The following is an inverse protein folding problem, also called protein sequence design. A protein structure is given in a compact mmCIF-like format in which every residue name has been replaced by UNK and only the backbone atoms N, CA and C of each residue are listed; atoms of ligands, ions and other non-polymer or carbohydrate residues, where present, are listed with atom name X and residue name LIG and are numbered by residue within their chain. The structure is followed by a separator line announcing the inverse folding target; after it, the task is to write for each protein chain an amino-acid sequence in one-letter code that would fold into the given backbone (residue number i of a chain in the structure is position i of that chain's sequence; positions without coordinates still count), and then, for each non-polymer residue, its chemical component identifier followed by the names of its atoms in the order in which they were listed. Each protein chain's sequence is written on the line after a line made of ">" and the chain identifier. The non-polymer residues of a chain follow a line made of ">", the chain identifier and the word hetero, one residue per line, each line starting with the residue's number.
data_IF_954370254328
#
_entry.id   IF_954370254328
#
_cell.length_a   1.000
_cell.length_b   1.000
_cell.length_c   1.000
_cell.angle_alpha   90.00
_cell.angle_beta   90.00
_cell.angle_gamma   90.00
#
_symmetry.space_group_name_H-M   'P 1'
#
loop_
_entity.id
_entity.type
_entity.pdbx_description
1 polymer ?
#
# COMPACT_ATOMS: atom_id res chain seq x y z
N UNK A 1 -1.17 6.58 -21.15
CA UNK A 1 -1.87 5.66 -20.47
C UNK A 1 -1.49 5.23 -19.06
N UNK A 2 -1.61 5.66 -18.09
CA UNK A 2 -0.81 5.45 -17.06
C UNK A 2 -1.87 4.04 -15.92
N UNK A 3 -0.97 3.98 -15.50
CA UNK A 3 -1.35 2.45 -14.72
C UNK A 3 -2.61 2.80 -13.35
N UNK A 4 -3.07 4.03 -13.59
CA UNK A 4 -4.45 4.32 -12.81
C UNK A 4 -5.59 4.42 -13.28
N UNK A 5 -5.61 4.41 -14.90
CA UNK A 5 -6.86 4.16 -15.49
C UNK A 5 -7.64 2.46 -15.48
N UNK A 6 -7.35 1.66 -14.88
CA UNK A 6 -7.74 0.09 -15.07
C UNK A 6 -8.61 0.14 -13.50
N UNK A 7 -8.98 0.75 -12.46
CA UNK A 7 -9.82 0.50 -11.36
C UNK A 7 -10.65 1.09 -11.10
N UNK A 8 -11.70 0.44 -11.10
CA UNK A 8 -13.09 0.77 -10.63
C UNK A 8 -12.70 1.71 -9.36
N UNK A 9 -13.09 2.69 -8.88
CA UNK A 9 -12.63 3.21 -7.28
C UNK A 9 -13.60 2.49 -6.52
N UNK A 10 -14.76 0.96 -6.73
CA UNK A 10 -15.66 0.54 -6.04
C UNK A 10 -15.12 -0.80 -6.78
N UNK A 11 -14.26 -1.36 -5.57
CA UNK A 11 -14.35 -3.03 -6.81
C UNK A 11 -15.09 -3.96 -6.03
N UNK A 12 -15.99 -3.84 -5.43
CA UNK A 12 -17.36 -4.65 -4.99
C UNK A 12 -16.94 -4.70 -3.16
N UNK A 13 -16.09 -4.63 -2.84
CA UNK A 13 -15.35 -5.63 -1.73
C UNK A 13 -14.49 -4.45 -1.31
N UNK A 14 -14.39 -3.07 -2.03
CA UNK A 14 -13.49 -2.52 -1.00
C UNK A 14 -13.99 -0.54 -1.66
N UNK A 15 -13.56 0.35 -1.17
CA UNK A 15 -13.61 1.41 -1.67
C UNK A 15 -12.31 1.72 -1.48
N UNK A 16 -11.16 2.48 -2.32
CA UNK A 16 -10.17 3.23 -1.81
C UNK A 16 -9.69 4.75 -2.95
N UNK A 17 -8.85 5.33 -2.26
CA UNK A 17 -8.36 6.22 -2.95
C UNK A 17 -6.81 6.52 -2.71
N UNK A 18 -6.43 7.57 -3.31
CA UNK A 18 -5.29 7.75 -3.65
C UNK A 18 -4.77 9.08 -3.46
N UNK A 19 -3.19 9.74 -3.01
CA UNK A 19 -3.21 10.85 -3.45
C UNK A 19 -1.65 10.80 -3.16
N UNK A 20 -0.83 11.76 -3.98
CA UNK A 20 0.41 11.65 -4.05
C UNK A 20 1.27 12.84 -4.81
N UNK A 21 2.74 12.89 -4.57
CA UNK A 21 3.29 14.07 -5.42
C UNK A 21 4.45 13.57 -5.12
N UNK A 22 5.20 14.21 -6.38
CA UNK A 22 7.21 13.77 -6.67
C UNK A 22 7.40 14.73 -5.73
N UNK A 23 8.93 14.59 -5.18
CA UNK A 23 9.80 15.98 -4.47
C UNK A 23 9.57 17.06 -5.36
N UNK A 24 9.76 18.12 -5.10
CA UNK A 24 9.66 19.51 -5.62
C UNK A 24 10.85 19.75 -6.34
N UNK A 25 10.66 19.60 -7.87
CA UNK A 25 11.78 19.89 -8.77
C UNK A 25 11.60 18.58 -9.54
N UNK A 26 10.84 17.64 -9.60
CA UNK A 26 10.81 15.94 -10.16
C UNK A 26 9.43 16.21 -10.78
N UNK A 27 9.38 15.30 -11.84
CA UNK A 27 8.40 15.28 -12.70
C UNK A 27 7.71 14.04 -12.31
N UNK A 28 8.49 13.01 -12.30
CA UNK A 28 8.52 11.67 -11.77
C UNK A 28 8.50 11.12 -10.37
N UNK A 29 7.81 10.53 -10.20
CA UNK A 29 7.83 10.15 -7.91
C UNK A 29 7.78 8.68 -8.74
N UNK A 30 9.10 8.72 -7.42
CA UNK A 30 9.62 6.77 -7.44
C UNK A 30 8.53 6.21 -6.56
N UNK A 31 7.29 6.87 -5.86
CA UNK A 31 6.12 6.36 -5.54
C UNK A 31 5.18 5.34 -6.16
N UNK A 32 4.88 4.51 -5.94
CA UNK A 32 3.54 3.92 -6.96
C UNK A 32 3.09 2.69 -5.79
N UNK A 33 1.54 2.83 -6.43
CA UNK A 33 0.95 1.82 -5.73
C UNK A 33 0.12 1.10 -6.63
N UNK A 34 -0.43 -0.01 -6.07
CA UNK A 34 -1.05 -1.08 -6.91
C UNK A 34 -2.05 -1.09 -5.99
N UNK A 35 -3.72 -1.15 -6.76
CA UNK A 35 -4.60 -2.19 -6.37
C UNK A 35 -5.49 -3.02 -7.26
N UNK A 36 -5.42 -4.07 -7.42
CA UNK A 36 -5.66 -5.15 -8.11
C UNK A 36 -6.35 -6.46 -7.70
N UNK A 37 -7.60 -6.45 -8.10
CA UNK A 37 -8.69 -7.60 -7.92
C UNK A 37 -8.41 -8.46 -8.12
N UNK A 38 -8.58 -10.17 -7.92
CA UNK A 38 -8.92 -11.44 -8.23
C UNK A 38 -9.54 -11.90 -7.40
N UNK A 39 -10.59 -12.95 -8.41
CA UNK A 39 -11.49 -13.60 -7.46
C UNK A 39 -12.18 -13.32 -6.44
N UNK A 40 -12.61 -13.32 -5.13
CA UNK A 40 -13.01 -12.63 -4.01
C UNK A 40 -11.86 -11.87 -3.21
N UNK A 41 -10.78 -11.47 -3.98
CA UNK A 41 -9.64 -10.77 -3.12
C UNK A 41 -9.29 -9.40 -3.31
N UNK A 42 -8.52 -8.52 -2.97
CA UNK A 42 -7.84 -7.54 -3.51
C UNK A 42 -6.53 -7.60 -3.03
N UNK A 43 -5.55 -7.57 -4.06
CA UNK A 43 -4.26 -6.90 -3.64
C UNK A 43 -4.14 -5.24 -3.87
N UNK A 44 -3.42 -4.89 -2.27
CA UNK A 44 -3.06 -3.37 -1.92
C UNK A 44 -1.43 -2.97 -1.69
N UNK A 45 -1.12 -2.66 -2.34
CA UNK A 45 0.38 -2.06 -2.30
C UNK A 45 0.69 -0.64 -2.19
N UNK A 46 2.20 -0.88 -1.66
CA UNK A 46 2.48 0.70 -1.97
C UNK A 46 3.62 0.47 -2.12
N UNK A 47 4.19 0.71 -3.09
CA UNK A 47 6.11 0.79 -3.33
C UNK A 47 6.89 2.12 -3.26
N UNK A 48 7.88 2.16 -2.63
CA UNK A 48 8.82 3.25 -3.05
C UNK A 48 10.41 3.01 -3.55
N UNK A 49 10.28 3.43 -4.81
CA UNK A 49 11.24 3.45 -5.50
C UNK A 49 12.47 3.69 -4.94
N UNK A 50 14.11 3.21 -4.83
CA UNK A 50 15.07 4.13 -4.01
C UNK A 50 15.52 5.08 -4.32
N UNK A 51 15.28 6.19 -4.08
CA UNK A 51 15.60 7.50 -4.12
C UNK A 51 14.91 8.11 -4.70
N UNK A 52 14.64 9.28 -5.81
CA UNK A 52 14.11 10.01 -6.67
C UNK A 52 14.09 10.09 -7.74
N UNK A 53 13.23 10.34 -8.94
CA UNK A 53 13.51 10.68 -10.23
C UNK A 53 13.02 9.49 -10.82
N UNK A 54 13.83 9.43 -12.00
CA UNK A 54 12.89 8.61 -13.56
C UNK A 54 13.55 7.44 -12.77
N UNK A 55 14.83 7.05 -12.53
CA UNK A 55 15.42 5.31 -11.91
C UNK A 55 14.88 4.77 -10.70
N UNK A 56 14.08 5.76 -9.78
CA UNK A 56 13.03 4.79 -8.65
C UNK A 56 11.72 4.87 -9.57
N UNK A 57 11.51 5.61 -10.34
CA UNK A 57 10.17 5.39 -11.00
C UNK A 57 10.05 3.69 -11.67
N UNK A 58 11.50 3.52 -11.79
CA UNK A 58 11.28 2.64 -13.48
C UNK A 58 11.33 1.59 -12.59
N UNK A 59 11.86 1.84 -10.93
CA UNK A 59 12.21 0.59 -10.50
C UNK A 59 10.68 0.33 -9.37
N UNK A 60 10.11 1.17 -9.12
CA UNK A 60 8.82 1.17 -8.52
C UNK A 60 7.60 0.43 -9.42
N UNK A 61 7.57 1.08 -10.79
CA UNK A 61 6.98 0.36 -12.10
C UNK A 61 7.42 -0.89 -12.48
N UNK A 62 8.49 -1.55 -12.23
CA UNK A 62 8.93 -3.02 -12.74
C UNK A 62 8.25 -4.03 -11.39
N UNK A 63 8.19 -3.37 -10.03
CA UNK A 63 7.29 -4.28 -8.74
C UNK A 63 6.00 -4.26 -8.72
N UNK A 64 5.68 -3.35 -9.52
CA UNK A 64 4.11 -3.23 -9.48
C UNK A 64 3.21 -3.53 -10.87
N UNK A 65 3.88 -3.75 -12.07
CA UNK A 65 4.04 -4.71 -13.17
C UNK A 65 3.48 -6.59 -12.27
N UNK A 66 4.88 -6.48 -11.83
CA UNK A 66 4.82 -8.07 -10.85
C UNK A 66 3.72 -8.36 -10.37
N UNK A 67 3.54 -7.04 -9.77
CA UNK A 67 2.22 -7.13 -8.65
C UNK A 67 1.02 -7.42 -9.08
N UNK A 68 0.96 -6.71 -10.05
CA UNK A 68 -0.57 -6.42 -11.14
C UNK A 68 -0.83 -7.78 -11.90
N UNK A 69 0.24 -8.24 -12.13
CA UNK A 69 0.26 -9.82 -13.37
C UNK A 69 -0.49 -10.96 -12.33
N UNK A 70 -0.43 -11.14 -11.28
CA UNK A 70 -0.56 -12.33 -10.50
C UNK A 70 -0.95 -11.90 -8.81
N UNK A 71 -1.96 -11.23 -8.89
CA UNK A 71 -2.48 -10.34 -7.45
C UNK A 71 -3.07 -11.33 -6.51
N UNK A 72 -3.62 -12.79 -7.22
CA UNK A 72 -4.21 -13.51 -6.07
C UNK A 72 -3.06 -14.70 -5.80
N UNK A 73 -1.65 -14.60 -5.85
CA UNK A 73 -0.77 -14.96 -5.59
C UNK A 73 -0.20 -14.77 -3.82
N UNK A 74 0.35 -15.87 -3.16
CA UNK A 74 0.56 -15.71 -1.70
C UNK A 74 1.48 -14.61 -1.50
N UNK A 75 1.64 -13.20 -0.64
CA UNK A 75 2.31 -12.43 -0.14
C UNK A 75 3.46 -12.68 -0.67
N UNK A 76 4.17 -13.63 0.29
CA UNK A 76 5.59 -14.00 -0.22
C UNK A 76 6.36 -14.36 -1.24
N UNK A 77 5.64 -15.06 -2.00
CA UNK A 77 5.68 -15.51 -3.50
C UNK A 77 5.86 -13.95 -4.16
N UNK A 78 5.30 -13.44 -3.98
CA UNK A 78 4.80 -12.00 -4.34
C UNK A 78 6.13 -10.88 -4.09
N UNK A 79 6.34 -10.92 -3.08
CA UNK A 79 7.36 -10.48 -2.99
C UNK A 79 8.93 -10.97 -3.50
N UNK A 80 8.94 -12.33 -3.16
CA UNK A 80 10.40 -12.74 -4.60
C UNK A 80 9.96 -12.69 -5.73
N UNK A 81 9.00 -12.39 -6.29
CA UNK A 81 9.13 -12.04 -7.54
C UNK A 81 9.22 -10.73 -7.74
N UNK A 82 8.91 -9.94 -7.03
CA UNK A 82 9.49 -8.44 -7.27
C UNK A 82 10.49 -8.65 -6.71
N UNK A 83 11.58 -9.16 -6.18
CA UNK A 83 12.84 -8.92 -5.58
C UNK A 83 13.88 -9.66 -7.07
N UNK A 84 13.10 -10.90 -7.27
CA UNK A 84 13.40 -11.25 -8.85
C UNK A 84 13.91 -10.23 -9.74
N UNK A 85 12.39 -9.59 -10.32
CA UNK A 85 11.97 -8.65 -11.37
C UNK A 85 13.24 -7.07 -11.26
N UNK A 86 13.34 -6.94 -9.63
CA UNK A 86 14.13 -6.05 -9.17
C UNK A 86 15.87 -6.20 -9.45
N UNK A 87 16.43 -7.22 -9.62
CA UNK A 87 17.83 -7.43 -9.72
C UNK A 87 18.51 -6.39 -10.32
N UNK A 88 19.67 -5.75 -10.95
CA UNK A 88 20.28 -4.64 -11.30
C UNK A 88 19.16 -3.47 -11.79
N UNK A 89 18.35 -3.06 -10.88
CA UNK A 89 17.78 -1.77 -10.35
C UNK A 89 18.38 -1.44 -9.23
N UNK A 90 17.35 -0.15 -8.67
CA UNK A 90 17.68 0.52 -7.59
C UNK A 90 17.51 -0.08 -6.95
N UNK A 91 16.46 -1.15 -6.92
CA UNK A 91 15.32 -2.14 -5.78
C UNK A 91 14.17 -0.72 -5.11
N UNK A 92 13.77 -1.25 -4.58
CA UNK A 92 12.17 -0.88 -3.58
C UNK A 92 12.31 -0.77 -2.40
N UNK A 93 11.59 -0.70 -1.62
CA UNK A 93 10.92 -0.54 -0.43
C UNK A 93 9.00 -0.65 -0.60
N UNK A 94 8.27 -1.39 -0.36
CA UNK A 94 7.21 -1.64 -0.41
C UNK A 94 6.32 -2.58 0.93
N UNK A 95 4.85 -2.34 1.27
CA UNK A 95 4.53 -2.91 1.68
C UNK A 95 2.99 -3.77 0.86
N UNK A 96 2.97 -4.33 1.23
CA UNK A 96 1.82 -5.26 0.56
C UNK A 96 0.41 -5.75 1.25
N UNK A 97 -0.54 -5.68 0.96
CA UNK A 97 -1.69 -6.30 1.58
C UNK A 97 -2.31 -6.94 0.90
N UNK A 98 -3.23 -8.45 1.51
CA UNK A 98 -3.77 -8.85 1.00
C UNK A 98 -5.12 -9.25 1.23
N UNK A 99 -6.43 -8.88 0.70
CA UNK A 99 -7.62 -8.78 1.54
C UNK A 99 -8.20 -10.11 0.94
N UNK A 100 -8.81 -11.02 1.53
CA UNK A 100 -9.71 -11.99 1.43
C UNK A 100 -11.16 -12.18 2.21
N UNK A 101 -11.99 -11.27 1.29
CA UNK A 101 -13.34 -11.05 1.41
C UNK A 101 -14.19 -12.42 1.53
N UNK A 102 -13.74 -13.81 1.21
CA UNK A 102 -14.19 -15.03 1.67
C UNK A 102 -14.20 -15.23 3.07
N UNK A 103 -13.17 -14.84 3.75
CA UNK A 103 -12.74 -15.29 5.33
C UNK A 103 -12.52 -14.00 5.99
N UNK A 104 -13.12 -13.00 5.77
CA UNK A 104 -12.53 -11.76 5.93
C UNK A 104 -11.54 -11.51 6.69
N UNK A 105 -10.32 -11.59 6.32
CA UNK A 105 -8.96 -11.64 5.82
C UNK A 105 -8.09 -10.85 5.54
N UNK A 106 -7.27 -9.97 5.98
CA UNK A 106 -5.99 -8.91 5.56
C UNK A 106 -4.89 -9.64 6.01
N UNK A 107 -3.83 -10.23 5.14
CA UNK A 107 -2.37 -10.75 4.88
C UNK A 107 -1.53 -9.27 4.47
N UNK A 108 -0.63 -9.02 5.25
CA UNK A 108 0.18 -7.93 4.77
C UNK A 108 1.62 -8.68 5.09
N UNK A 109 2.78 -7.67 4.44
CA UNK A 109 3.92 -7.96 4.96
C UNK A 109 4.22 -6.62 4.30
N UNK A 110 5.71 -6.31 5.19
CA UNK A 110 6.42 -4.74 4.85
C UNK A 110 8.10 -4.99 4.95
N UNK A 111 8.62 -4.38 4.03
CA UNK A 111 9.65 -4.29 3.76
C UNK A 111 10.64 -2.73 3.13
N UNK A 112 11.43 -2.30 4.54
CA UNK A 112 12.18 -1.12 4.55
C UNK A 112 11.14 -0.21 5.01
N UNK A 113 10.45 0.97 5.07
CA UNK A 113 9.99 2.43 5.82
C UNK A 113 8.62 2.39 5.08
N UNK A 114 7.67 1.66 4.45
CA UNK A 114 6.63 1.94 4.21
C UNK A 114 5.93 1.59 5.44
N UNK A 115 5.14 2.88 5.80
CA UNK A 115 4.00 2.35 7.03
C UNK A 115 2.79 1.88 6.26
N UNK A 116 2.06 1.28 7.44
CA UNK A 116 0.59 0.52 7.24
C UNK A 116 -0.09 0.45 8.84
N UNK A 117 -1.32 1.14 8.74
CA UNK A 117 -1.83 0.83 9.32
C UNK A 117 -3.55 0.70 9.29
N UNK A 118 -4.00 -0.25 10.31
CA UNK A 118 -4.97 -0.73 10.14
C UNK A 118 -6.04 -0.55 10.96
N UNK A 119 -7.05 1.17 11.22
CA UNK A 119 -7.76 1.07 11.87
C UNK A 119 -9.29 0.83 11.73
N UNK A 120 -9.82 0.20 12.99
CA UNK A 120 -11.08 -0.49 13.21
C UNK A 120 -12.37 0.65 12.69
N UNK A 121 -13.22 -0.01 12.32
CA UNK A 121 -14.43 0.99 12.33
C UNK A 121 -14.84 0.58 13.78
N UNK A 122 -15.32 -0.83 14.41
CA UNK A 122 -15.88 -1.04 15.44
C UNK A 122 -15.19 0.19 17.13
N UNK A 123 -15.82 0.79 17.66
CA UNK A 123 -15.54 1.85 18.46
C UNK A 123 -14.68 1.00 19.80
N UNK A 124 -15.59 -0.08 20.13
CA UNK A 124 -15.04 -0.95 21.19
C UNK A 124 -14.07 -1.69 20.72
N UNK A 125 -13.18 -1.83 19.27
CA UNK A 125 -12.54 -2.91 19.27
C UNK A 125 -10.72 -2.39 20.15
N UNK A 126 -10.21 -3.91 20.60
CA UNK A 126 -8.73 -3.51 21.47
C UNK A 126 -8.37 -4.58 20.36
N UNK A 127 -6.80 -4.16 19.60
CA UNK A 127 -6.88 -2.77 20.09
C UNK A 127 -7.40 -1.97 18.79
N UNK A 128 -8.05 -0.71 18.93
CA UNK A 128 -7.94 -0.09 17.80
C UNK A 128 -7.30 0.45 16.56
N UNK A 129 -6.16 0.14 16.15
CA UNK A 129 -5.59 0.24 15.45
C UNK A 129 -4.35 -0.94 15.42
N UNK A 130 -4.06 -1.08 14.50
CA UNK A 130 -3.22 -2.53 14.10
C UNK A 130 -2.27 -1.55 13.13
N UNK A 131 -0.94 -1.50 13.33
CA UNK A 131 0.44 -1.03 12.85
C UNK A 131 0.95 -2.12 12.35
N UNK A 132 1.71 -2.08 10.78
CA UNK A 132 2.62 -3.13 10.63
C UNK A 132 4.22 -3.26 11.04
N UNK A 133 4.64 -4.61 11.63
CA UNK A 133 6.14 -4.27 11.88
C UNK A 133 6.88 -4.65 10.49
N UNK A 134 7.35 -3.74 9.83
CA UNK A 134 8.44 -4.05 8.85
C UNK A 134 9.59 -4.46 8.73
N UNK A 135 10.19 -4.97 8.19
CA UNK A 135 11.78 -5.59 7.99
C UNK A 135 12.74 -4.45 7.35
N UNK A 136 13.93 -4.54 8.06
CA UNK A 136 14.78 -3.40 7.14
C UNK A 136 14.77 -4.54 6.28
N UNK A 137 15.38 -4.25 5.30
CA UNK A 137 15.65 -4.74 3.74
C UNK A 137 15.58 -3.46 2.18
N UNK A 138 15.53 -4.38 1.30
CA UNK A 138 15.48 -3.49 0.43
C UNK A 138 15.14 -4.81 -0.76
N UNK A 139 14.17 -4.90 -1.88
CA UNK A 139 13.84 -5.77 -2.88
C UNK A 139 14.33 -5.04 -4.06
N UNK A 140 15.45 -6.60 -4.41
CA UNK A 140 15.76 -6.04 -5.42
C UNK A 140 17.69 -6.72 -4.96
N UNK A 141 17.65 -6.02 -3.78
CA UNK A 141 19.10 -5.95 -2.70
C UNK A 141 19.21 -7.11 -2.10
N UNK A 142 18.45 -6.83 -1.08
CA UNK A 142 18.89 -7.80 0.24
C UNK A 142 17.63 -7.87 0.86
N UNK A 143 16.82 -9.39 0.61
CA UNK A 143 15.42 -9.32 0.94
C UNK A 143 15.66 -9.87 2.65
N UNK A 144 14.86 -9.38 3.96
CA UNK A 144 14.73 -9.95 4.79
C UNK A 144 14.03 -11.23 4.62
N UNK A 145 14.07 -12.22 5.84
CA UNK A 145 13.21 -13.09 6.54
C UNK A 145 11.85 -12.31 6.80
N UNK A 146 11.21 -12.56 5.93
CA UNK A 146 9.95 -12.11 5.65
C UNK A 146 8.59 -12.29 6.90
N UNK A 147 8.05 -11.84 7.19
CA UNK A 147 6.94 -11.55 8.31
C UNK A 147 5.37 -11.08 7.73
N UNK A 148 4.78 -12.28 7.45
CA UNK A 148 3.25 -12.14 7.58
C UNK A 148 3.04 -12.61 8.21
N UNK A 149 1.79 -11.56 8.01
CA UNK A 149 0.40 -11.44 9.65
C UNK A 149 -0.62 -11.48 9.35
N UNK A 150 -1.51 -12.04 9.43
CA UNK A 150 -2.52 -12.31 8.91
C UNK A 150 -3.77 -11.80 10.46
N UNK A 151 -4.71 -10.70 9.95
CA UNK A 151 -5.22 -10.12 10.44
C UNK A 151 -6.99 -10.04 10.04
N UNK A 152 -8.02 -10.77 11.01
CA UNK A 152 -9.21 -10.47 10.64
C UNK A 152 -9.63 -9.11 10.82
N UNK A 153 -10.78 -8.86 9.41
CA UNK A 153 -11.26 -7.11 9.83
C UNK A 153 -12.50 -7.21 9.27
N UNK A 154 -13.51 -5.89 9.39
CA UNK A 154 -14.42 -6.07 9.36
C UNK A 154 -14.94 -5.04 8.67
N UNK A 155 -16.61 -4.81 7.78
CA UNK A 155 -16.60 -3.61 7.12
C UNK A 155 -16.82 -2.31 8.54
N UNK A 156 -16.19 -1.40 7.16
CA UNK A 156 -15.64 -0.40 7.87
C UNK A 156 -14.34 0.07 8.11
N UNK A 157 -13.80 -1.01 8.44
CA UNK A 157 -12.34 -1.21 8.78
C UNK A 157 -11.28 -0.28 7.65
N UNK A 158 -10.50 0.67 8.20
CA UNK A 158 -9.88 1.35 7.12
C UNK A 158 -8.36 0.99 6.97
N UNK A 159 -7.74 0.39 5.95
CA UNK A 159 -5.88 0.02 6.02
C UNK A 159 -5.57 1.82 5.12
N UNK A 160 -4.94 2.41 5.74
CA UNK A 160 -4.28 3.05 5.21
C UNK A 160 -2.54 2.68 4.86
N UNK A 161 -1.73 2.85 3.54
CA UNK A 161 -0.52 2.48 3.53
C UNK A 161 0.23 4.02 2.79
N UNK A 162 1.88 4.29 3.28
CA UNK A 162 2.00 5.75 3.11
C UNK A 162 3.44 5.36 3.04
N UNK A 163 4.00 6.16 2.04
CA UNK A 163 5.65 6.10 2.30
C UNK A 163 6.15 7.07 2.56
N UNK A 164 7.37 6.70 3.31
CA UNK A 164 7.85 7.97 4.08
C UNK A 164 7.99 9.65 3.94
N UNK A 165 8.10 9.67 2.84
CA UNK A 165 7.60 11.57 2.59
C UNK A 165 6.22 11.66 3.59
N UNK A 166 4.99 10.99 3.71
CA UNK A 166 4.00 11.26 4.47
C UNK A 166 4.93 11.16 6.14
N UNK A 167 4.26 12.24 6.80
CA UNK A 167 4.76 12.21 8.30
C UNK A 167 4.35 11.44 8.74
N UNK A 168 5.07 10.46 9.68
CA UNK A 168 4.41 9.26 10.97
C UNK A 168 3.18 9.56 11.53
N UNK A 169 3.35 11.08 12.18
CA UNK A 169 2.20 11.23 13.28
C UNK A 169 0.36 10.57 12.48
N UNK A 170 0.54 10.60 11.18
CA UNK A 170 -0.93 9.86 10.38
C UNK A 170 -0.90 8.95 11.31
N UNK A 171 -0.63 7.91 11.48
CA UNK A 171 -0.94 6.78 12.22
C UNK A 171 -2.02 6.85 13.06
N UNK A 172 -1.48 8.09 14.25
CA UNK A 172 -2.81 8.84 15.21
C UNK A 172 -4.33 8.85 14.75
N UNK A 173 -4.18 9.43 13.45
CA UNK A 173 -5.47 10.07 13.02
C UNK A 173 -7.18 8.95 13.02
N UNK A 174 -7.58 9.59 13.36
CA UNK A 174 -8.88 8.87 13.48
C UNK A 174 -9.18 8.98 12.45
N UNK A 175 -9.41 7.52 10.70
CA UNK A 175 -10.49 7.88 9.84
C UNK A 175 -11.51 8.73 9.93
N UNK A 176 -11.64 9.39 8.63
CA UNK A 176 -12.68 10.84 8.30
C UNK A 176 -14.40 9.98 7.85
N UNK A 177 -15.25 10.48 8.11
CA UNK A 177 -16.42 10.44 7.63
C UNK A 177 -16.16 10.97 6.54
N UNK A 178 -15.63 10.47 5.54
CA UNK A 178 -15.46 10.88 4.01
C UNK A 178 -15.27 9.65 3.11
N UNK A 179 -15.07 9.96 1.67
CA UNK A 179 -14.89 8.95 0.90
C UNK A 179 -13.19 8.69 1.00
N UNK A 180 -13.08 7.44 0.65
CA UNK A 180 -11.72 7.08 0.80
C UNK A 180 -10.35 8.11 0.02
N UNK A 181 -11.19 8.63 -0.81
CA UNK A 181 -10.43 9.54 -1.58
C UNK A 181 -10.19 10.82 -1.28
N UNK A 182 -11.49 11.28 -0.38
CA UNK A 182 -11.39 12.45 0.38
C UNK A 182 -10.08 12.55 1.51
N UNK A 183 -10.20 11.47 1.98
CA UNK A 183 -9.34 11.24 3.25
C UNK A 183 -8.03 10.69 2.75
N UNK A 184 -7.69 9.98 1.47
CA UNK A 184 -6.23 10.60 1.10
C UNK A 184 -5.52 12.02 0.53
N UNK A 185 -6.35 12.75 0.61
CA UNK A 185 -6.13 14.06 0.11
C UNK A 185 -5.68 14.71 1.16
N UNK A 186 -6.63 14.35 2.05
CA UNK A 186 -6.57 15.42 3.54
C UNK A 186 -5.81 14.45 3.87
N UNK A 187 -4.61 13.51 4.13
CA UNK A 187 -3.82 12.68 4.83
C UNK A 187 -2.48 13.41 3.82
N UNK A 188 -2.84 13.58 2.65
CA UNK A 188 -1.19 13.99 1.71
C UNK A 188 -1.48 15.49 2.52
N UNK A 189 -2.10 16.15 2.88
CA UNK A 189 -2.07 17.44 2.85
C UNK A 189 -1.79 17.92 4.02
N UNK A 190 -1.94 17.28 5.40
CA UNK A 190 -1.75 17.47 6.09
C UNK A 190 -0.11 16.93 6.70
N UNK A 191 0.07 15.66 6.17
CA UNK A 191 1.23 14.72 6.56
C UNK A 191 2.32 14.67 5.51
N UNK A 192 2.20 15.27 4.00
CA UNK A 192 2.98 15.00 2.72
C UNK A 192 4.08 16.36 3.79
N UNK A 193 5.52 16.03 3.42
CA UNK A 193 6.67 17.01 3.22
C UNK A 193 7.14 16.97 1.76
N UNK A 194 8.07 17.67 2.08
CA UNK A 194 7.93 18.51 0.55
C UNK A 194 10.00 17.76 0.24
N UNK A 195 10.61 17.11 1.36
CA UNK A 195 11.89 16.27 1.63
C UNK A 195 11.94 15.33 0.77
N UNK A 196 10.82 14.61 0.19
CA UNK A 196 10.93 12.97 -0.70
C UNK A 196 9.51 13.31 -1.48
N UNK A 197 9.93 11.96 -2.02
CA UNK A 197 8.00 11.89 -2.68
C UNK A 197 6.85 11.37 -1.95
N UNK A 198 6.05 11.53 -1.97
CA UNK A 198 4.84 11.61 -1.23
C UNK A 198 3.55 10.10 -1.29
N UNK A 199 3.65 9.50 -0.88
CA UNK A 199 1.87 8.80 -1.62
C UNK A 199 1.66 8.28 -0.18
N UNK A 200 0.32 8.10 -0.60
CA UNK A 200 -0.57 8.01 0.65
C UNK A 200 -1.66 6.95 0.05
N UNK A 201 -2.32 5.52 0.15
CA UNK A 201 -2.96 4.77 -0.43
C UNK A 201 -4.63 4.12 0.94
N UNK A 202 -5.54 4.68 0.59
CA UNK A 202 -6.74 4.36 1.72
C UNK A 202 -7.47 3.73 1.25
N UNK A 203 -7.74 2.22 1.44
CA UNK A 203 -8.57 0.90 1.26
C UNK A 203 -9.17 0.73 2.71
N UNK A 204 -11.07 1.42 2.41
CA UNK A 204 -11.83 1.04 3.22
C UNK A 204 -12.56 -0.10 2.54
N UNK A 205 -12.72 -1.58 3.65
CA UNK A 205 -13.12 -2.54 3.37
C UNK A 205 -14.70 -2.60 3.47
N UNK A 206 -15.65 -3.13 2.47
CA UNK A 206 -16.61 -2.65 2.35
C UNK A 206 -17.60 -4.27 2.76
N UNK A 207 -16.58 -5.40 3.00
CA UNK A 207 -17.46 -6.50 3.49
C UNK A 207 -17.27 -7.25 1.85
N UNK A 208 -17.61 -8.76 2.22
CA UNK A 208 -17.71 -9.89 1.34
C UNK A 208 -19.14 -9.57 0.72
N UNK A 209 -19.89 -9.80 -0.49
CA UNK A 209 -20.72 -9.68 -0.81
C UNK A 209 -21.47 -11.32 -0.13
N UNK A 210 -22.62 -11.40 0.06
CA UNK A 210 -23.65 -12.86 0.69
C UNK A 210 -23.36 -13.85 -0.46
#
# INVERSE_FOLDING_TARGET
>A
MTLSDLADPKCGIIEWGVAGRPIPGEIESGDLHVVASHGNGVLAAVIDGLGHGPEAAVAAQRAARVLSATPGEPVSELVDRCHAALRNSRGAVMTIAAIDARNDQLTWTGIGNVEAVLSRAAADAVPPRETIVSRAGVVGYQLPKLREITLTIARGDVLVLATDGIHRDFILESPLETSAQGYARHLLDQYGGDSDDALVLVVRYLGGSP
#
